data_IF_622604794930
#
_entry.id   IF_622604794930
#
_cell.length_a   1.000
_cell.length_b   1.000
_cell.length_c   1.000
_cell.angle_alpha   90.00
_cell.angle_beta   90.00
_cell.angle_gamma   90.00
#
_symmetry.space_group_name_H-M   'P 1'
#
loop_
_entity.id
_entity.type
_entity.pdbx_description
1 polymer ?
#
# COMPACT_ATOMS: atom_id res chain seq x y z
N UNK A 1 -14.49 -0.26 20.89
CA UNK A 1 -14.34 0.32 19.30
C UNK A 1 -13.16 1.37 19.49
N UNK A 2 -13.08 2.05 20.44
CA UNK A 2 -11.85 2.89 20.11
C UNK A 2 -9.91 2.78 20.45
N UNK A 3 -10.29 1.64 21.29
CA UNK A 3 -8.56 0.51 21.12
C UNK A 3 -8.13 0.26 19.68
N UNK A 4 -9.09 -0.85 19.34
CA UNK A 4 -8.81 -1.19 18.30
C UNK A 4 -8.22 -0.16 16.89
N UNK A 5 -8.90 0.92 17.21
CA UNK A 5 -8.81 2.12 15.64
C UNK A 5 -7.47 2.80 16.21
N UNK A 6 -7.14 2.59 17.21
CA UNK A 6 -5.58 3.34 18.01
C UNK A 6 -4.65 2.27 17.57
N UNK A 7 -5.29 0.82 17.51
CA UNK A 7 -3.80 -0.28 17.51
C UNK A 7 -3.45 -0.56 15.79
N UNK A 8 -4.62 -0.50 14.96
CA UNK A 8 -4.34 -0.29 13.91
C UNK A 8 -3.81 1.03 13.09
N UNK A 9 -3.98 2.56 13.81
CA UNK A 9 -3.51 3.53 13.42
C UNK A 9 -2.09 3.91 14.04
N UNK A 10 -1.49 3.51 14.58
CA UNK A 10 -0.33 3.52 15.48
C UNK A 10 0.65 2.88 14.52
N UNK A 11 1.30 2.07 14.07
CA UNK A 11 2.13 1.50 12.56
C UNK A 11 2.05 2.83 11.63
N UNK A 12 1.18 3.65 11.50
CA UNK A 12 1.19 4.39 10.42
C UNK A 12 1.66 6.05 10.97
N UNK A 13 1.93 5.80 12.08
CA UNK A 13 2.90 6.95 13.40
C UNK A 13 4.07 6.90 12.78
N UNK A 14 4.54 5.77 12.86
CA UNK A 14 6.23 5.34 12.06
C UNK A 14 6.53 5.63 10.83
N UNK A 15 7.52 6.57 11.04
CA UNK A 15 7.97 6.85 9.85
C UNK A 15 8.90 5.94 8.46
N UNK A 16 8.72 5.82 7.45
CA UNK A 16 8.36 4.69 6.62
C UNK A 16 10.13 4.29 6.84
N UNK A 17 10.67 5.02 7.09
CA UNK A 17 12.55 4.78 7.31
C UNK A 17 12.47 3.53 8.17
N UNK A 18 11.97 4.02 9.73
CA UNK A 18 12.26 3.59 10.55
C UNK A 18 11.17 2.50 10.71
N UNK A 19 10.16 2.24 10.15
CA UNK A 19 9.28 1.04 9.69
C UNK A 19 10.11 0.10 8.82
N UNK A 20 11.06 0.78 8.21
CA UNK A 20 11.88 -0.37 6.82
C UNK A 20 13.27 -0.63 7.91
N UNK A 21 13.53 -0.11 8.85
CA UNK A 21 14.57 -0.71 9.77
C UNK A 21 14.01 -1.73 10.49
N UNK A 22 13.35 -1.50 11.93
CA UNK A 22 12.40 -2.54 12.35
C UNK A 22 12.21 -3.80 11.09
N UNK A 23 11.73 -3.66 10.22
CA UNK A 23 11.06 -4.91 9.19
C UNK A 23 12.54 -5.62 9.11
N UNK A 24 13.61 -5.12 8.64
CA UNK A 24 14.98 -5.72 8.48
C UNK A 24 15.32 -6.64 9.47
N UNK A 25 15.52 -5.68 10.88
CA UNK A 25 16.18 -6.31 11.78
C UNK A 25 14.86 -7.34 12.42
N UNK A 26 13.56 -7.73 12.29
CA UNK A 26 12.83 -8.40 12.77
C UNK A 26 13.17 -9.89 11.83
N UNK A 27 13.18 -9.43 10.36
CA UNK A 27 13.67 -10.57 9.22
C UNK A 27 14.54 -10.99 9.02
N UNK A 28 15.21 -10.85 9.68
CA UNK A 28 17.40 -10.96 9.96
C UNK A 28 17.10 -13.10 9.53
N UNK A 29 17.62 -13.36 8.72
CA UNK A 29 17.97 -14.68 8.69
C UNK A 29 18.40 -15.45 9.49
N UNK A 30 19.43 -14.56 10.36
CA UNK A 30 20.19 -15.02 11.80
C UNK A 30 19.84 -14.09 12.59
N UNK A 31 19.05 -14.98 13.87
CA UNK A 31 19.01 -13.97 15.13
C UNK A 31 17.47 -12.77 15.34
N UNK A 32 16.76 -13.00 13.72
CA UNK A 32 15.57 -12.44 13.60
C UNK A 32 14.73 -12.99 14.68
N UNK A 33 13.38 -12.18 15.09
CA UNK A 33 12.67 -12.72 15.96
C UNK A 33 11.33 -13.70 15.18
N UNK A 34 11.66 -13.15 13.73
CA UNK A 34 10.77 -13.93 13.19
C UNK A 34 11.21 -15.42 12.80
N UNK A 35 12.27 -15.74 12.52
CA UNK A 35 12.66 -17.02 12.46
C UNK A 35 12.86 -17.54 13.91
N UNK A 36 13.14 -17.04 15.00
CA UNK A 36 12.74 -17.57 16.14
C UNK A 36 11.54 -18.05 16.63
N UNK A 37 10.39 -17.27 16.11
CA UNK A 37 9.09 -17.67 16.00
C UNK A 37 8.61 -18.86 14.87
N UNK A 38 9.26 -18.96 13.75
CA UNK A 38 9.09 -20.08 12.86
C UNK A 38 9.72 -21.41 13.30
N UNK A 39 10.67 -21.46 13.85
CA UNK A 39 11.18 -22.52 15.53
C UNK A 39 10.46 -23.13 15.89
N UNK A 40 9.63 -22.10 17.06
CA UNK A 40 8.61 -22.76 18.07
C UNK A 40 7.64 -23.14 17.22
N UNK A 41 7.18 -23.02 16.07
CA UNK A 41 6.10 -23.37 15.56
C UNK A 41 6.36 -24.64 14.60
N UNK A 42 7.62 -25.16 14.10
CA UNK A 42 8.08 -26.08 13.67
C UNK A 42 8.10 -25.87 12.18
N UNK A 43 8.32 -24.77 11.76
CA UNK A 43 8.21 -24.12 10.04
C UNK A 43 9.56 -24.03 10.07
N UNK A 44 9.96 -24.27 8.95
CA UNK A 44 11.41 -24.03 8.10
C UNK A 44 11.65 -22.47 8.31
N UNK A 45 13.17 -22.18 8.51
CA UNK A 45 13.73 -20.50 8.35
C UNK A 45 13.50 -20.24 7.40
N UNK A 46 13.38 -18.82 7.28
CA UNK A 46 13.29 -18.27 5.74
C UNK A 46 14.28 -17.03 5.76
N UNK A 47 14.58 -17.02 4.80
CA UNK A 47 16.16 -15.83 4.21
C UNK A 47 15.18 -14.51 4.17
N UNK A 48 13.80 -14.45 4.21
CA UNK A 48 13.07 -13.37 3.83
C UNK A 48 13.69 -12.38 2.81
N UNK A 49 14.11 -10.99 3.02
CA UNK A 49 14.98 -10.42 2.53
C UNK A 49 16.21 -10.81 1.54
N UNK A 50 16.65 -11.59 2.02
CA UNK A 50 18.09 -12.16 1.68
C UNK A 50 17.87 -13.35 0.69
N UNK A 51 16.39 -13.53 -0.11
CA UNK A 51 16.80 -14.32 -1.04
C UNK A 51 15.43 -14.21 -1.95
N UNK A 52 15.70 -13.82 -3.43
CA UNK A 52 15.30 -13.66 -4.62
C UNK A 52 13.63 -13.92 -4.50
N UNK A 53 13.66 -15.08 -4.10
CA UNK A 53 12.45 -15.38 -3.89
C UNK A 53 11.51 -15.22 -3.00
N UNK A 54 11.83 -14.96 -1.80
CA UNK A 54 11.02 -14.49 -0.84
C UNK A 54 11.04 -12.90 0.10
N UNK A 55 11.84 -12.32 -1.39
CA UNK A 55 12.11 -10.81 -0.66
C UNK A 55 11.13 -9.73 -1.10
N UNK A 56 10.16 -10.26 -2.54
CA UNK A 56 9.00 -9.55 -2.82
C UNK A 56 7.77 -10.09 -2.19
N UNK A 57 7.73 -11.25 -1.45
CA UNK A 57 6.69 -11.33 -0.64
C UNK A 57 6.51 -11.08 0.68
N UNK A 58 7.72 -11.61 0.90
CA UNK A 58 8.00 -10.03 2.42
C UNK A 58 8.01 -8.97 2.43
N UNK A 59 8.35 -8.37 0.97
CA UNK A 59 8.20 -6.99 1.06
C UNK A 59 5.80 -6.47 1.07
N UNK A 60 5.90 -7.32 0.38
CA UNK A 60 4.16 -7.28 0.83
C UNK A 60 3.45 -7.36 1.85
N UNK A 61 4.10 -8.37 2.50
CA UNK A 61 3.79 -9.09 4.01
C UNK A 61 4.16 -7.77 4.62
N UNK A 62 5.34 -7.25 4.85
CA UNK A 62 5.17 -5.46 5.81
C UNK A 62 4.64 -4.64 5.72
N UNK A 63 3.95 -4.46 4.05
CA UNK A 63 3.19 -3.33 3.81
C UNK A 63 1.74 -3.65 4.30
N UNK A 64 1.76 -4.37 4.80
CA UNK A 64 0.29 -4.72 5.31
C UNK A 64 -0.02 -3.93 6.53
N UNK A 65 0.91 -3.87 7.40
CA UNK A 65 1.50 -3.10 8.63
C UNK A 65 0.55 -1.68 8.69
N UNK A 66 0.67 -1.44 7.46
CA UNK A 66 0.69 -0.03 6.82
C UNK A 66 -0.86 0.55 6.43
N UNK A 67 -1.64 -0.22 6.53
CA UNK A 67 -3.42 -0.66 5.91
C UNK A 67 -4.13 0.47 6.79
N UNK A 68 -3.58 0.50 8.14
CA UNK A 68 -4.39 1.69 9.25
C UNK A 68 -4.71 3.09 8.65
N UNK A 69 -3.80 3.54 7.70
CA UNK A 69 -3.49 5.07 7.15
C UNK A 69 -4.91 5.63 6.29
N UNK A 70 -5.68 4.45 5.92
CA UNK A 70 -6.63 4.74 5.17
C UNK A 70 -8.20 4.69 6.07
N UNK A 71 -7.85 3.98 7.16
CA UNK A 71 -9.44 3.90 7.67
C UNK A 71 -10.14 4.77 8.15
N UNK A 72 -9.34 5.75 8.51
CA UNK A 72 -10.32 6.89 9.07
C UNK A 72 -10.86 7.77 7.92
N UNK A 73 -10.66 7.75 6.98
CA UNK A 73 -11.86 8.09 5.23
C UNK A 73 -12.43 7.21 5.78
N UNK A 74 -12.28 5.85 5.36
CA UNK A 74 -13.27 4.75 5.55
C UNK A 74 -14.18 5.20 6.30
N UNK A 75 -14.29 5.05 7.62
CA UNK A 75 -15.43 5.66 8.48
C UNK A 75 -16.06 6.56 8.32
N UNK A 76 -14.96 7.39 8.06
CA UNK A 76 -15.73 9.01 7.66
C UNK A 76 -17.26 8.85 6.33
N UNK A 77 -16.29 8.36 5.04
CA UNK A 77 -17.40 7.87 4.08
C UNK A 77 -18.62 6.71 4.24
N UNK A 78 -18.19 5.80 5.65
CA UNK A 78 -19.71 4.87 5.69
C UNK A 78 -20.39 5.39 6.41
N UNK A 79 -19.65 6.66 7.43
CA UNK A 79 -21.06 7.32 8.01
C UNK A 79 -21.72 8.34 6.91
N UNK A 80 -21.04 8.61 6.54
CA UNK A 80 -21.72 9.82 5.66
C UNK A 80 -22.74 9.18 5.08
N UNK A 81 -23.29 7.81 4.97
CA UNK A 81 -23.76 6.91 4.34
C UNK A 81 -25.57 7.44 4.98
N UNK A 82 -26.33 7.80 4.05
CA UNK A 82 -27.79 8.08 4.79
C UNK A 82 -28.54 6.76 5.50
N UNK A 83 -28.79 6.67 6.84
CA UNK A 83 -28.93 5.20 7.58
C UNK A 83 -30.80 5.02 6.69
N UNK A 84 -31.59 6.14 6.21
CA UNK A 84 -32.65 5.44 5.73
C UNK A 84 -32.28 5.02 4.63
N UNK A 85 -31.44 4.93 3.78
CA UNK A 85 -31.23 3.50 2.44
C UNK A 85 -31.32 2.64 3.08
N UNK A 86 -30.89 2.16 4.12
CA UNK A 86 -30.26 0.53 5.32
C UNK A 86 -32.08 0.50 5.73
N UNK A 87 -32.70 1.36 6.04
CA UNK A 87 -34.04 1.25 6.96
C UNK A 87 -34.79 0.83 6.02
N UNK A 88 -34.97 1.60 4.95
CA UNK A 88 -35.92 0.81 3.36
C UNK A 88 -35.48 0.03 2.67
N UNK A 89 -33.79 -0.49 2.85
CA UNK A 89 -33.99 -1.88 2.85
C UNK A 89 -34.14 -2.81 3.21
N UNK A 90 -33.61 -2.64 4.54
CA UNK A 90 -34.30 -3.40 5.66
C UNK A 90 -36.36 -4.09 5.45
N UNK A 91 -36.87 -2.99 5.31
CA UNK A 91 -38.46 -2.97 4.59
C UNK A 91 -38.21 -4.36 3.64
N UNK A 92 -37.56 -4.17 2.40
CA UNK A 92 -37.52 -4.45 1.58
C UNK A 92 -37.35 -6.04 1.65
N UNK A 93 -36.29 -6.27 2.68
CA UNK A 93 -36.00 -7.67 3.15
C UNK A 93 -34.78 -8.36 2.81
N UNK A 94 -33.84 -6.71 2.20
CA UNK A 94 -32.51 -7.25 2.05
C UNK A 94 -31.68 -7.55 3.06
N UNK A 95 -31.03 -8.73 2.53
CA UNK A 95 -29.87 -9.28 3.48
C UNK A 95 -28.33 -8.73 3.15
N UNK A 96 -27.54 -8.61 4.15
CA UNK A 96 -26.41 -7.95 4.79
C UNK A 96 -25.62 -8.28 3.11
N UNK A 97 -25.62 -8.70 2.61
CA UNK A 97 -25.03 -8.72 0.92
C UNK A 97 -25.67 -8.00 0.11
N UNK A 98 -26.61 -7.80 -0.20
CA UNK A 98 -27.52 -6.71 -0.95
C UNK A 98 -27.24 -5.77 -0.30
N UNK A 99 -27.03 -5.05 0.68
CA UNK A 99 -27.12 -4.20 1.32
C UNK A 99 -25.93 -3.02 1.46
N UNK A 100 -24.64 -4.68 1.23
CA UNK A 100 -23.40 -4.22 0.90
C UNK A 100 -22.66 -3.69 -0.60
N UNK A 101 -23.46 -4.33 -1.20
CA UNK A 101 -23.05 -4.28 -2.70
C UNK A 101 -24.17 -3.42 -3.71
N UNK A 102 -25.16 -3.11 -3.23
CA UNK A 102 -25.66 -2.04 -3.72
C UNK A 102 -26.52 -1.13 -2.76
N UNK A 103 -25.92 -0.92 -1.86
CA UNK A 103 -25.69 0.34 -1.13
C UNK A 103 -24.56 0.85 -0.67
N UNK A 104 -23.38 0.08 0.24
CA UNK A 104 -22.59 0.18 0.51
C UNK A 104 -21.21 0.34 -0.67
N UNK A 105 -20.57 -0.16 -1.04
CA UNK A 105 -19.90 -0.09 -1.89
C UNK A 105 -20.25 1.12 -2.81
N UNK A 106 -21.48 1.07 -3.96
CA UNK A 106 -21.68 2.31 -4.49
C UNK A 106 -21.63 3.45 -4.01
N UNK A 107 -21.68 4.04 -2.54
CA UNK A 107 -21.98 5.04 -1.77
C UNK A 107 -20.80 5.51 -1.56
N UNK A 108 -19.59 4.50 -1.16
CA UNK A 108 -18.11 4.44 -1.31
C UNK A 108 -17.20 4.83 -2.14
N UNK A 109 -17.81 4.27 -3.16
CA UNK A 109 -17.05 4.65 -4.29
C UNK A 109 -15.90 5.82 -4.60
N UNK A 110 -16.51 6.87 -4.17
CA UNK A 110 -15.15 8.33 -4.29
C UNK A 110 -14.14 7.79 -3.50
N UNK A 111 -13.88 7.16 -2.00
CA UNK A 111 -13.11 7.10 -1.53
C UNK A 111 -12.52 5.74 -2.24
N UNK A 112 -12.91 4.63 -2.56
CA UNK A 112 -12.71 3.65 -3.48
C UNK A 112 -12.20 4.09 -4.38
N UNK A 113 -12.15 5.08 -5.33
CA UNK A 113 -11.50 5.18 -6.12
C UNK A 113 -10.17 6.40 -6.44
N UNK A 114 -10.40 7.27 -5.23
CA UNK A 114 -9.08 8.20 -4.23
C UNK A 114 -7.99 7.19 -4.01
N UNK A 115 -8.26 5.93 -2.95
CA UNK A 115 -7.28 5.08 -2.86
C UNK A 115 -6.86 3.91 -3.44
N UNK A 116 -8.00 3.90 -4.76
CA UNK A 116 -6.88 3.19 -5.62
C UNK A 116 -6.03 3.94 -6.53
N UNK A 117 -6.13 5.76 -6.85
CA UNK A 117 -5.02 6.74 -7.60
C UNK A 117 -4.60 6.56 -6.87
N UNK A 118 -4.30 6.76 -5.39
CA UNK A 118 -3.15 7.16 -4.59
C UNK A 118 -2.23 6.35 -4.85
N UNK A 119 -2.93 4.79 -4.49
CA UNK A 119 -2.21 3.76 -4.08
C UNK A 119 -1.75 3.24 -5.51
N UNK A 120 -2.00 3.41 -6.75
CA UNK A 120 -1.22 3.32 -7.75
C UNK A 120 0.09 4.26 -8.02
N UNK A 121 -0.49 5.29 -7.72
CA UNK A 121 0.81 6.47 -7.35
C UNK A 121 1.54 6.21 -6.24
N UNK A 122 1.26 5.55 -5.67
CA UNK A 122 2.37 4.99 -4.24
C UNK A 122 3.45 4.03 -4.38
N UNK A 123 2.49 3.03 -5.35
CA UNK A 123 2.84 2.01 -5.45
C UNK A 123 4.38 1.98 -6.23
N UNK A 124 4.06 2.76 -7.61
CA UNK A 124 5.20 2.98 -8.70
C UNK A 124 6.21 3.98 -7.91
N UNK A 125 6.05 5.03 -6.91
CA UNK A 125 7.01 5.75 -6.28
C UNK A 125 7.49 5.18 -4.76
N UNK A 126 6.99 3.78 -4.32
CA UNK A 126 7.83 3.01 -3.38
C UNK A 126 9.33 3.54 -3.60
N UNK A 127 9.92 4.03 -2.30
CA UNK A 127 11.52 4.27 -2.32
C UNK A 127 12.05 4.12 -0.93
N UNK A 128 11.57 5.02 0.12
CA UNK A 128 12.55 4.93 1.56
C UNK A 128 12.33 3.91 2.23
N UNK A 129 11.55 2.88 2.41
CA UNK A 129 11.61 1.66 3.31
C UNK A 129 12.08 0.50 2.67
N UNK A 130 12.44 0.52 1.28
CA UNK A 130 12.95 -0.52 0.47
C UNK A 130 14.25 -0.20 0.85
N UNK A 131 14.58 1.26 -0.05
CA UNK A 131 16.07 1.57 0.31
C UNK A 131 17.03 0.86 1.14
N UNK A 132 16.41 1.28 2.80
CA UNK A 132 16.64 1.05 3.80
C UNK A 132 16.92 -0.58 3.72
N UNK A 133 16.23 -1.05 4.07
CA UNK A 133 15.53 -3.00 3.95
C UNK A 133 16.55 -3.52 3.10
N UNK A 134 16.72 -2.76 1.64
CA UNK A 134 18.15 -3.15 0.75
C UNK A 134 19.32 -2.52 1.06
N UNK A 135 19.86 -1.44 1.76
CA UNK A 135 20.88 -0.64 1.73
C UNK A 135 21.31 -0.17 0.24
N UNK A 136 20.16 0.27 -0.79
CA UNK A 136 20.12 0.89 -1.69
C UNK A 136 20.74 -0.08 -2.34
N UNK A 137 20.99 -1.07 -2.43
CA UNK A 137 21.22 -2.27 -3.92
C UNK A 137 20.27 -2.62 -3.92
N UNK A 138 19.15 -2.68 -4.05
CA UNK A 138 17.90 -3.75 -4.62
C UNK A 138 17.80 -4.84 -4.47
N UNK A 139 18.38 -5.52 -3.36
CA UNK A 139 18.42 -7.18 -2.77
C UNK A 139 18.63 -7.64 -3.74
N UNK A 140 18.92 -9.09 -3.01
CA UNK A 140 19.04 -9.95 -3.82
C UNK A 140 18.62 -9.95 -5.44
N UNK A 141 19.29 -10.41 -6.72
CA UNK A 141 19.19 -10.13 -7.45
C UNK A 141 18.25 -9.02 -8.35
N UNK A 142 18.81 -8.23 -7.68
CA UNK A 142 17.50 -6.42 -7.72
C UNK A 142 16.25 -7.01 -7.77
N UNK A 143 15.58 -7.79 -7.03
CA UNK A 143 14.12 -8.54 -6.54
C UNK A 143 13.50 -7.24 -5.66
N UNK A 144 13.93 -6.69 -5.31
CA UNK A 144 13.76 -4.97 -5.17
C UNK A 144 13.93 -3.76 -5.51
N UNK A 145 14.66 -4.13 -6.23
CA UNK A 145 15.04 -2.95 -7.06
C UNK A 145 13.65 -2.11 -7.58
N UNK A 146 12.82 -1.20 -6.77
CA UNK A 146 12.17 -0.59 -7.79
C UNK A 146 12.48 0.59 -8.72
N UNK A 147 11.24 1.35 -9.30
CA UNK A 147 11.72 2.01 -10.58
C UNK A 147 12.61 3.47 -10.33
N UNK A 148 12.10 3.72 -8.64
CA UNK A 148 12.44 5.35 -8.28
C UNK A 148 13.85 5.27 -7.55
N UNK A 149 13.76 4.10 -7.12
CA UNK A 149 15.06 3.48 -6.24
C UNK A 149 16.18 3.77 -7.09
N UNK A 150 16.16 2.76 -8.73
CA UNK A 150 16.60 3.17 -9.35
C UNK A 150 17.73 4.27 -10.80
N UNK A 151 16.40 5.19 -9.95
CA UNK A 151 16.36 6.54 -10.91
C UNK A 151 17.47 7.12 -9.40
N UNK A 152 17.00 6.85 -8.20
CA UNK A 152 18.06 7.77 -7.37
C UNK A 152 19.53 7.01 -7.64
N UNK A 153 19.52 5.33 -7.37
CA UNK A 153 20.85 5.06 -7.90
C UNK A 153 21.99 5.67 -9.14
N UNK A 154 20.84 5.95 -10.12
CA UNK A 154 21.52 6.83 -11.34
C UNK A 154 22.69 8.05 -11.18
N UNK A 155 21.31 8.71 -10.43
CA UNK A 155 21.57 10.37 -10.24
C UNK A 155 22.80 10.17 -9.07
N UNK A 156 22.38 9.19 -7.74
CA UNK A 156 23.57 9.38 -6.29
C UNK A 156 24.54 8.93 -6.02
N UNK A 157 24.93 7.83 -7.20
CA UNK A 157 26.20 6.65 -7.40
C UNK A 157 27.38 7.17 -7.76
N UNK A 158 28.12 6.05 -7.60
CA UNK A 158 29.49 6.37 -8.39
C UNK A 158 29.32 7.14 -9.77
N UNK A 159 28.14 6.80 -10.26
CA UNK A 159 28.29 7.13 -11.85
C UNK A 159 27.75 9.06 -12.42
N UNK A 160 26.90 9.59 -11.28
CA UNK A 160 26.54 10.78 -11.44
C UNK A 160 25.88 10.83 -12.79
N UNK A 161 25.17 9.80 -13.39
CA UNK A 161 24.10 10.18 -14.43
C UNK A 161 22.94 10.69 -14.09
N UNK A 162 22.61 12.52 -13.63
CA UNK A 162 21.96 13.61 -13.41
C UNK A 162 20.82 13.45 -14.99
N UNK A 163 21.68 13.53 -15.82
CA UNK A 163 20.60 13.63 -17.06
C UNK A 163 19.96 12.32 -17.37
N UNK A 164 20.56 10.91 -17.25
CA UNK A 164 19.84 9.96 -17.35
C UNK A 164 18.71 9.62 -16.38
N UNK A 165 18.72 10.00 -15.26
CA UNK A 165 17.91 10.03 -14.12
C UNK A 165 16.76 10.79 -14.15
N UNK A 166 16.97 11.83 -14.85
CA UNK A 166 15.84 13.01 -14.96
C UNK A 166 15.33 12.65 -16.26
N UNK A 167 15.42 11.80 -17.43
CA UNK A 167 14.71 11.45 -17.93
C UNK A 167 13.87 9.63 -17.71
N UNK A 168 14.59 8.88 -16.90
CA UNK A 168 13.61 8.14 -16.07
C UNK A 168 12.34 8.81 -15.25
N UNK A 169 12.82 9.90 -14.60
CA UNK A 169 11.52 10.80 -13.87
C UNK A 169 10.71 10.96 -14.71
N UNK A 170 10.42 11.83 -15.58
CA UNK A 170 10.18 11.91 -16.96
C UNK A 170 9.49 11.07 -17.06
N UNK A 171 10.02 9.79 -17.34
CA UNK A 171 9.18 8.66 -18.13
C UNK A 171 8.29 8.21 -16.73
N UNK A 172 8.34 8.20 -15.56
CA UNK A 172 7.91 7.83 -14.60
C UNK A 172 6.25 8.70 -14.45
N UNK A 173 6.81 10.00 -14.74
CA UNK A 173 5.54 10.72 -14.29
C UNK A 173 4.68 11.08 -16.08
N UNK A 174 5.24 10.29 -16.80
CA UNK A 174 4.16 10.31 -18.43
C UNK A 174 3.29 9.00 -17.53
N UNK A 175 3.83 7.64 -17.22
CA UNK A 175 3.65 6.74 -16.89
C UNK A 175 2.32 6.88 -15.94
N UNK A 176 2.28 7.78 -14.61
CA UNK A 176 2.21 8.22 -13.52
C UNK A 176 0.32 8.81 -14.31
N UNK A 177 0.94 9.90 -15.33
CA UNK A 177 -0.41 10.45 -15.72
C UNK A 177 -0.29 10.24 -16.41
N UNK A 178 -0.12 8.97 -17.44
CA UNK A 178 -1.45 8.09 -18.13
C UNK A 178 -2.36 7.28 -17.29
N UNK A 179 -2.08 6.74 -16.91
CA UNK A 179 -2.54 5.85 -15.85
C UNK A 179 -3.54 6.55 -15.11
N UNK A 180 -3.24 7.73 -14.52
CA UNK A 180 -4.38 8.43 -13.64
C UNK A 180 -5.17 9.38 -14.54
N UNK A 181 -4.99 9.84 -15.90
CA UNK A 181 -6.12 10.23 -16.70
C UNK A 181 -6.91 9.10 -17.47
N UNK A 182 -6.52 7.99 -17.67
CA UNK A 182 -6.76 6.54 -18.04
C UNK A 182 -8.02 5.95 -16.57
N UNK A 183 -8.01 6.23 -15.48
CA UNK A 183 -8.51 6.02 -14.34
C UNK A 183 -10.11 7.34 -14.23
N UNK A 184 -9.13 8.34 -14.48
CA UNK A 184 -10.66 9.26 -14.59
C UNK A 184 -11.66 9.18 -15.84
N UNK A 185 -10.71 8.87 -16.89
CA UNK A 185 -11.37 8.35 -17.99
C UNK A 185 -12.91 7.63 -17.59
N UNK A 186 -12.50 6.57 -16.96
CA UNK A 186 -13.26 5.31 -16.60
C UNK A 186 -13.86 5.16 -15.22
N UNK A 187 -13.97 6.60 -14.86
CA UNK A 187 -14.50 7.44 -13.28
C UNK A 187 -16.03 6.77 -13.58
N UNK A 188 -16.38 6.56 -14.40
CA UNK A 188 -18.59 6.29 -14.58
C UNK A 188 -18.88 6.14 -13.51
N UNK A 189 -18.56 5.22 -12.73
CA UNK A 189 -19.22 4.06 -11.81
C UNK A 189 -18.83 4.44 -10.50
N UNK A 190 -18.03 6.10 -10.36
CA UNK A 190 -18.13 7.04 -9.26
C UNK A 190 -18.89 7.64 -9.13
N UNK A 191 -19.95 7.20 -7.64
CA UNK A 191 -21.06 7.83 -7.84
C UNK A 191 -20.89 9.22 -6.53
N UNK A 192 -20.67 10.11 -6.76
CA UNK A 192 -20.77 11.98 -6.85
C UNK A 192 -22.40 12.20 -6.29
N UNK A 193 -22.40 11.85 -4.46
CA UNK A 193 -24.07 12.45 -4.64
C UNK A 193 -24.32 13.30 -4.66
N UNK A 194 -25.10 13.57 -5.57
CA UNK A 194 -25.63 15.53 -6.14
C UNK A 194 -25.77 15.22 -7.88
N UNK A 195 -25.70 14.08 -8.19
CA UNK A 195 -26.52 14.69 -10.11
C UNK A 195 -27.58 14.64 -9.81
N UNK A 196 -28.22 15.56 -9.82
CA UNK A 196 -29.72 15.53 -10.08
C UNK A 196 -29.20 16.36 -11.56
#
# INVERSE_FOLDING_TARGET
>A
MRFFRLLYYLPVIIPGVVSGLLWRDIMQPNGGIMNALFEKVGLPASKFFMDKNTAMPTFIFTGLFGLGGGMILWIASLKNINPSLYEAADLDGANCFVKLFRITLPMCSPIIFYNLITGIIGALQTFGGVYVITGGGGGPDNSLLFYVMNIYNQAFSSRFSMGYASALSWILFLIIGSLTLIMFKTSKWVFYGGDE
#
